data_IF_886687842608
#
_entry.id   IF_886687842608
#
_cell.length_a   1.000
_cell.length_b   1.000
_cell.length_c   1.000
_cell.angle_alpha   90.00
_cell.angle_beta   90.00
_cell.angle_gamma   90.00
#
_symmetry.space_group_name_H-M   'P 1'
#
loop_
_entity.id
_entity.type
_entity.pdbx_description
1 polymer ?
#
# COMPACT_ATOMS: atom_id res chain seq x y z
N UNK A 1 10.02 -15.76 -1.67
CA UNK A 1 8.58 -15.62 -2.01
C UNK A 1 7.97 -16.86 -1.21
N UNK A 2 6.68 -17.27 -0.56
CA UNK A 2 6.06 -18.11 -0.04
C UNK A 2 6.12 -19.68 -0.65
N UNK A 3 5.86 -19.46 -2.27
CA UNK A 3 5.75 -20.67 -3.20
C UNK A 3 4.28 -21.39 -2.75
N UNK A 4 3.42 -20.70 -1.92
CA UNK A 4 2.17 -21.68 -1.47
C UNK A 4 1.08 -21.01 -2.35
N UNK A 5 1.69 -20.02 -2.57
CA UNK A 5 0.12 -19.13 -3.69
C UNK A 5 0.21 -18.45 -4.96
N UNK A 6 0.15 -18.29 -6.07
CA UNK A 6 0.39 -17.85 -7.27
C UNK A 6 0.40 -16.34 -7.10
N UNK A 7 1.15 -15.82 -7.50
CA UNK A 7 1.31 -14.31 -7.05
C UNK A 7 0.36 -13.49 -8.06
N UNK A 8 0.02 -12.31 -7.83
CA UNK A 8 -1.06 -11.10 -8.72
C UNK A 8 -0.71 -9.51 -8.46
N UNK A 9 0.26 -9.52 -7.67
CA UNK A 9 0.86 -7.97 -7.09
C UNK A 9 2.26 -7.99 -8.10
N UNK A 10 2.26 -6.78 -8.15
CA UNK A 10 3.89 -6.48 -9.08
C UNK A 10 4.42 -5.88 -7.79
N UNK A 11 5.71 -6.16 -7.06
CA UNK A 11 6.21 -5.18 -6.12
C UNK A 11 7.69 -4.08 -6.45
N UNK A 12 7.83 -3.01 -6.20
CA UNK A 12 8.60 -2.61 -5.97
C UNK A 12 9.51 -2.48 -5.03
N UNK A 13 10.67 -3.31 -5.25
CA UNK A 13 11.48 -3.56 -4.24
C UNK A 13 12.52 -2.33 -3.48
N UNK A 14 13.10 -1.49 -4.56
CA UNK A 14 13.26 -0.19 -4.45
C UNK A 14 11.93 0.81 -4.06
N UNK A 15 11.26 1.30 -2.89
CA UNK A 15 10.25 2.06 -2.64
C UNK A 15 9.68 3.25 -3.79
N UNK A 16 8.65 3.24 -4.03
CA UNK A 16 8.71 4.89 -5.04
C UNK A 16 8.33 5.85 -3.73
N UNK A 17 9.13 7.22 -3.99
CA UNK A 17 8.57 8.17 -3.24
C UNK A 17 8.81 9.38 -4.46
N UNK A 18 8.57 10.64 -3.39
CA UNK A 18 8.59 11.97 -4.65
C UNK A 18 9.20 12.09 -5.58
N UNK A 19 10.71 11.63 -4.92
CA UNK A 19 11.69 11.85 -5.95
C UNK A 19 12.09 10.65 -6.86
N UNK A 20 11.92 9.73 -6.47
CA UNK A 20 12.26 8.47 -7.51
C UNK A 20 11.31 8.33 -8.22
N UNK A 21 10.01 8.86 -8.36
CA UNK A 21 8.36 8.54 -9.15
C UNK A 21 8.62 8.67 -11.01
N UNK A 22 9.51 9.90 -10.57
CA UNK A 22 9.96 9.89 -12.27
C UNK A 22 11.08 9.40 -13.03
N UNK A 23 11.79 8.73 -12.40
CA UNK A 23 13.00 7.72 -12.78
C UNK A 23 12.24 6.21 -13.41
N UNK A 24 12.48 6.25 -15.07
CA UNK A 24 11.87 4.53 -15.47
C UNK A 24 13.15 3.44 -15.17
N UNK A 25 13.87 3.76 -14.63
CA UNK A 25 15.06 2.67 -14.19
C UNK A 25 14.40 2.21 -12.45
N UNK A 26 13.80 2.98 -11.89
CA UNK A 26 13.51 3.10 -10.90
C UNK A 26 11.54 1.99 -10.79
N UNK A 27 11.13 3.00 -11.44
CA UNK A 27 9.66 2.72 -11.63
C UNK A 27 8.92 1.64 -12.69
N UNK A 28 10.17 1.36 -13.55
CA UNK A 28 9.54 0.58 -14.78
C UNK A 28 10.57 -0.98 -14.84
N UNK A 29 12.07 -0.45 -14.26
CA UNK A 29 12.84 -1.63 -14.24
C UNK A 29 12.75 -2.77 -13.70
N UNK A 30 12.29 -4.42 -14.72
CA UNK A 30 12.39 -5.43 -13.84
C UNK A 30 13.16 -5.93 -12.82
N UNK A 31 14.35 -4.87 -12.81
CA UNK A 31 15.16 -5.33 -12.11
C UNK A 31 14.94 -5.19 -10.57
N UNK A 32 13.63 -4.05 -9.97
CA UNK A 32 13.22 -3.30 -9.34
C UNK A 32 11.68 -4.12 -9.06
N UNK A 33 11.55 -4.54 -9.94
CA UNK A 33 10.06 -5.37 -9.76
C UNK A 33 9.82 -6.93 -9.31
N UNK A 34 9.35 -7.43 -8.60
CA UNK A 34 8.86 -8.54 -8.04
C UNK A 34 7.84 -8.99 -8.32
N UNK A 35 7.44 -10.03 -8.65
CA UNK A 35 5.68 -10.47 -9.03
C UNK A 35 5.36 -11.79 -7.62
N UNK A 36 4.72 -11.01 -6.32
CA UNK A 36 4.24 -11.46 -5.42
C UNK A 36 2.82 -11.96 -5.26
N UNK A 37 2.59 -12.54 -3.90
CA UNK A 37 0.80 -13.07 -3.25
C UNK A 37 0.78 -12.31 -3.12
N UNK A 38 -0.31 -11.45 -2.49
CA UNK A 38 -0.90 -10.52 -1.61
C UNK A 38 -0.20 -10.86 -0.16
N UNK A 39 -0.47 -11.55 0.42
CA UNK A 39 0.10 -12.10 1.63
C UNK A 39 1.77 -11.60 1.98
N UNK A 40 2.75 -12.03 1.06
CA UNK A 40 4.22 -11.79 1.02
C UNK A 40 4.42 -10.44 0.30
N UNK A 41 3.31 -9.46 -0.34
CA UNK A 41 3.23 -8.31 -0.95
C UNK A 41 3.22 -7.38 0.71
N UNK A 42 2.34 -7.92 1.25
CA UNK A 42 1.79 -6.88 3.09
C UNK A 42 2.65 -6.79 3.58
N UNK A 43 3.84 -8.28 3.95
CA UNK A 43 4.70 -8.84 5.03
C UNK A 43 5.86 -8.07 4.96
N UNK A 44 6.16 -7.69 3.27
CA UNK A 44 7.21 -6.75 2.78
C UNK A 44 7.09 -5.35 3.01
N UNK A 45 8.95 -4.90 3.67
CA UNK A 45 9.05 -3.85 4.31
C UNK A 45 8.32 -2.67 3.25
N UNK A 46 7.98 -1.17 4.27
CA UNK A 46 7.30 -0.12 3.29
C UNK A 46 5.85 -0.17 2.77
N UNK A 47 5.36 -1.82 3.17
CA UNK A 47 3.88 -2.12 2.75
C UNK A 47 3.28 -2.23 4.20
N UNK A 48 3.21 -0.96 5.14
CA UNK A 48 1.90 -0.63 6.01
C UNK A 48 1.00 -1.46 6.58
N UNK A 49 1.13 -2.81 7.24
CA UNK A 49 0.55 -3.34 8.19
C UNK A 49 1.39 -3.97 9.21
N UNK A 50 2.80 -3.54 9.37
CA UNK A 50 3.78 -4.08 10.19
C UNK A 50 3.85 -3.14 11.63
N UNK A 51 2.52 -2.38 11.30
CA UNK A 51 2.40 -1.16 12.58
C UNK A 51 1.19 -1.32 12.63
N UNK A 52 0.32 -1.66 13.17
CA UNK A 52 -1.22 -1.99 14.11
C UNK A 52 -1.46 -0.28 14.77
N UNK A 53 -1.74 0.03 13.47
CA UNK A 53 -2.62 1.44 13.42
C UNK A 53 -3.86 1.16 13.64
N UNK A 54 -4.33 1.65 14.64
CA UNK A 54 -5.72 1.02 14.54
C UNK A 54 -6.82 1.20 13.77
N UNK A 55 -7.18 1.28 12.61
CA UNK A 55 -7.75 1.13 11.62
C UNK A 55 -9.00 2.26 12.26
N UNK A 56 -9.07 3.97 12.02
CA UNK A 56 -9.98 4.51 12.63
C UNK A 56 -11.26 4.92 11.65
N UNK A 57 -11.32 4.50 10.39
CA UNK A 57 -12.55 4.44 9.43
C UNK A 57 -12.15 3.37 8.44
N UNK A 58 -13.64 2.61 8.13
CA UNK A 58 -13.54 1.77 7.12
C UNK A 58 -14.57 2.10 5.93
N UNK A 59 -14.64 1.44 5.20
CA UNK A 59 -15.58 1.93 3.76
C UNK A 59 -16.67 1.58 3.68
N UNK A 60 -17.97 1.24 3.23
CA UNK A 60 -19.13 1.22 2.91
C UNK A 60 -19.24 0.37 1.63
N UNK A 61 -19.77 -0.67 1.67
CA UNK A 61 -20.51 -1.01 -0.08
C UNK A 61 -20.01 0.02 -1.37
N UNK A 62 -20.39 1.12 -1.12
CA UNK A 62 -20.29 2.21 -1.74
C UNK A 62 -19.61 3.27 -1.86
N UNK A 63 -18.56 2.98 -1.12
CA UNK A 63 -17.31 3.57 -0.61
C UNK A 63 -17.79 4.70 0.24
N UNK A 64 -18.64 4.84 1.50
CA UNK A 64 -18.92 6.04 2.05
C UNK A 64 -17.84 5.52 3.30
N UNK A 65 -16.99 6.58 3.89
CA UNK A 65 -16.76 6.34 5.31
C UNK A 65 -17.25 6.14 6.32
N UNK A 66 -17.30 4.58 6.72
CA UNK A 66 -17.73 4.29 8.48
C UNK A 66 -16.73 4.15 9.73
N UNK A 67 -16.81 5.01 10.72
CA UNK A 67 -15.96 5.01 11.73
C UNK A 67 -15.87 5.99 12.48
N UNK A 68 -15.20 6.46 13.65
CA UNK A 68 -15.17 7.69 14.72
C UNK A 68 -14.23 8.91 13.87
N UNK A 69 -15.62 9.41 13.24
CA UNK A 69 -15.39 11.30 12.77
C UNK A 69 -15.93 11.84 14.14
N UNK A 70 -14.77 12.35 14.71
CA UNK A 70 -14.85 13.28 15.81
C UNK A 70 -15.16 14.77 15.04
N UNK A 71 -16.52 15.70 15.61
CA UNK A 71 -16.82 16.46 14.89
C UNK A 71 -15.73 17.64 14.85
N UNK A 72 -14.65 17.18 15.57
CA UNK A 72 -13.55 18.59 14.82
C UNK A 72 -11.96 17.92 14.03
N UNK A 73 -12.65 16.38 13.54
CA UNK A 73 -11.35 16.25 12.66
C UNK A 73 -11.80 16.85 10.84
N UNK A 74 -11.36 18.06 10.42
CA UNK A 74 -11.56 18.46 9.28
C UNK A 74 -10.67 17.19 8.18
N UNK A 75 -11.78 16.68 7.80
CA UNK A 75 -11.63 15.84 6.87
C UNK A 75 -11.09 16.21 5.32
N UNK A 76 -10.47 17.48 5.04
CA UNK A 76 -9.76 17.75 4.36
C UNK A 76 -9.46 19.55 4.70
N UNK A 77 -8.38 19.91 4.96
CA UNK A 77 -8.33 21.51 4.73
C UNK A 77 -7.84 22.00 3.52
N UNK A 78 -8.40 23.14 2.92
CA UNK A 78 -7.75 23.38 1.22
C UNK A 78 -6.90 23.81 1.62
#
# INVERSE_FOLDING_TARGET
MCQSSLGYIVHHKEMLNENNIHDPDVTLSFDNLQYVCKQCHDDLEGHGVVRKKKMLVFFDKNGNPIGKISENTPLFKD
#
